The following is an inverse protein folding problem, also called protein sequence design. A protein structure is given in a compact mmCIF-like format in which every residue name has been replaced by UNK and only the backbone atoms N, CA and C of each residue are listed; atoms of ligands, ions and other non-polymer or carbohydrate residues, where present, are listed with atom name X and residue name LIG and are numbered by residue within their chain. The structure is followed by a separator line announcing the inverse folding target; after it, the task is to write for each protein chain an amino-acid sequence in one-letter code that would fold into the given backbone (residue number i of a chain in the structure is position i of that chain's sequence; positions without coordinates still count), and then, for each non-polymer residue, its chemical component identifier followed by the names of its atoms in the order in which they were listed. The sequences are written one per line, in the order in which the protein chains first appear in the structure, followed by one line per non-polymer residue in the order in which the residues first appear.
data_IF_745867072623
#
_entry.id   IF_745867072623
#
_cell.length_a   1.000
_cell.length_b   1.000
_cell.length_c   1.000
_cell.angle_alpha   90.00
_cell.angle_beta   90.00
_cell.angle_gamma   90.00
#
_symmetry.space_group_name_H-M   'P 1'
#
loop_
_entity.id
_entity.type
_entity.pdbx_description
1 polymer ?
#
# COMPACT_ATOMS: atom_id res chain seq x y z
N UNK A 1 6.13 29.23 -28.94
CA UNK A 1 5.77 27.20 -29.01
C UNK A 1 6.70 27.21 -28.03
N UNK A 2 5.37 27.39 -26.52
CA UNK A 2 6.14 26.48 -25.57
C UNK A 2 6.08 24.81 -25.31
N UNK A 3 7.57 24.78 -25.16
CA UNK A 3 8.16 23.12 -25.03
C UNK A 3 7.44 22.63 -23.75
N UNK A 4 6.39 21.45 -24.07
CA UNK A 4 5.91 20.73 -22.68
C UNK A 4 7.19 20.61 -21.80
N UNK A 5 6.94 20.98 -20.27
CA UNK A 5 8.26 20.57 -19.53
C UNK A 5 8.27 18.87 -19.12
N UNK A 6 9.11 19.00 -20.08
CA UNK A 6 9.10 17.15 -19.70
C UNK A 6 9.24 17.05 -17.72
N UNK A 7 8.87 16.76 -17.51
CA UNK A 7 8.98 16.13 -15.69
C UNK A 7 9.72 15.08 -15.59
N UNK A 8 10.80 15.49 -14.98
CA UNK A 8 12.12 14.44 -15.16
C UNK A 8 11.46 12.99 -14.94
N UNK A 9 11.49 12.05 -15.45
CA UNK A 9 11.57 11.05 -14.98
C UNK A 9 12.31 10.76 -14.00
N UNK A 10 11.19 10.30 -13.04
CA UNK A 10 11.74 10.24 -11.24
C UNK A 10 12.09 8.28 -11.54
N UNK A 11 13.49 8.25 -12.09
CA UNK A 11 14.02 7.10 -11.64
C UNK A 11 13.83 6.88 -10.54
N UNK A 12 12.64 5.81 -9.76
CA UNK A 12 12.81 5.27 -8.63
C UNK A 12 13.52 4.38 -8.32
N UNK A 13 15.19 4.28 -8.22
CA UNK A 13 15.89 3.45 -8.29
C UNK A 13 16.03 2.98 -6.87
N UNK A 14 15.37 2.99 -5.45
CA UNK A 14 15.33 2.60 -4.46
C UNK A 14 13.87 2.70 -4.15
N UNK A 15 12.52 2.75 -4.75
CA UNK A 15 11.16 2.71 -3.74
C UNK A 15 11.19 1.14 -3.30
N UNK A 16 11.25 1.01 -2.00
CA UNK A 16 11.13 -0.31 -1.05
C UNK A 16 9.58 0.30 -0.29
N UNK A 17 8.87 -1.49 -1.23
CA UNK A 17 7.79 -1.42 -0.72
C UNK A 17 7.36 -1.91 0.61
N UNK A 18 6.07 -1.48 0.99
CA UNK A 18 6.17 -1.77 2.73
C UNK A 18 5.33 -0.52 3.60
N UNK A 19 4.34 -0.77 4.47
CA UNK A 19 4.11 0.45 5.42
C UNK A 19 5.37 0.66 6.37
N UNK A 20 4.81 1.45 6.31
CA UNK A 20 5.76 2.17 7.26
C UNK A 20 5.29 2.89 8.65
N UNK A 21 5.80 2.70 10.10
CA UNK A 21 5.13 3.50 11.20
C UNK A 21 5.13 5.23 10.99
N UNK A 22 4.25 5.32 11.13
CA UNK A 22 4.35 7.04 11.03
C UNK A 22 5.22 7.79 11.89
N UNK A 23 5.15 7.06 13.38
CA UNK A 23 6.25 8.13 14.25
C UNK A 23 7.60 7.81 13.75
N UNK A 24 8.26 7.18 13.75
CA UNK A 24 9.46 6.95 13.51
C UNK A 24 9.93 6.27 11.49
N UNK A 25 9.11 6.12 11.09
CA UNK A 25 9.20 5.72 9.28
C UNK A 25 10.14 4.59 9.33
N UNK A 26 9.92 3.45 10.41
CA UNK A 26 10.28 1.82 10.13
C UNK A 26 9.50 0.72 9.70
N UNK A 27 10.05 0.60 8.85
CA UNK A 27 9.31 -0.77 7.90
C UNK A 27 8.92 -1.65 8.87
N UNK A 28 9.60 -1.72 10.16
CA UNK A 28 9.30 -2.75 10.98
C UNK A 28 8.29 -3.11 11.81
N UNK A 29 6.80 -3.20 11.08
CA UNK A 29 5.55 -3.30 11.89
C UNK A 29 4.89 -4.72 11.68
N UNK A 30 4.51 -5.04 12.64
CA UNK A 30 3.25 -5.97 12.86
C UNK A 30 2.05 -6.21 13.17
N UNK A 31 1.28 -7.17 12.41
CA UNK A 31 -0.20 -6.55 12.69
C UNK A 31 -0.50 -7.55 13.99
N UNK A 32 -0.91 -6.27 14.95
CA UNK A 32 -1.64 -6.72 16.07
C UNK A 32 -2.94 -7.36 16.41
N UNK A 33 -4.04 -6.40 14.97
CA UNK A 33 -5.27 -7.31 15.06
C UNK A 33 -5.39 -6.73 13.31
N UNK A 34 -7.05 -6.73 13.18
CA UNK A 34 -7.58 -6.63 12.09
C UNK A 34 -7.49 -5.58 11.84
N UNK A 35 -7.05 -4.31 12.93
CA UNK A 35 -7.36 -3.14 12.66
C UNK A 35 -5.71 -2.36 13.26
N UNK A 36 -4.68 -3.12 14.19
CA UNK A 36 -3.63 -2.35 14.62
C UNK A 36 -2.59 -2.93 13.91
N UNK A 37 -1.97 -1.92 13.69
CA UNK A 37 -0.53 -2.58 13.66
C UNK A 37 0.65 -1.85 14.64
N UNK A 38 1.83 -2.80 15.37
CA UNK A 38 2.66 -2.05 15.70
C UNK A 38 3.89 -2.18 15.76
N UNK A 39 4.41 -0.75 15.44
CA UNK A 39 5.93 -0.67 15.10
C UNK A 39 6.97 -1.33 16.13
N UNK A 40 7.87 -2.42 15.82
CA UNK A 40 8.61 -3.35 16.78
C UNK A 40 9.76 -2.61 17.59
N UNK A 41 10.26 -1.03 16.51
CA UNK A 41 11.71 -0.51 16.59
C UNK A 41 11.14 0.42 17.94
N UNK A 42 9.61 1.49 17.76
CA UNK A 42 9.50 2.59 18.33
C UNK A 42 7.94 2.15 18.98
N UNK A 43 7.80 1.22 18.97
CA UNK A 43 6.48 0.49 20.00
C UNK A 43 5.61 1.21 20.04
N UNK A 44 5.08 2.36 18.73
CA UNK A 44 3.84 2.66 18.21
C UNK A 44 2.81 1.95 18.29
N UNK A 45 1.63 2.43 18.16
CA UNK A 45 0.28 1.27 17.39
C UNK A 45 0.03 2.79 16.57
N UNK A 46 -0.04 1.84 15.21
CA UNK A 46 -0.95 2.39 14.17
C UNK A 46 -2.26 1.84 13.91
N UNK A 47 -2.94 2.42 13.35
CA UNK A 47 -4.24 2.00 13.08
C UNK A 47 -3.59 1.73 11.08
N UNK A 48 -4.32 0.27 10.90
CA UNK A 48 -3.61 -0.23 9.78
C UNK A 48 -4.36 0.01 8.67
N UNK A 49 -5.74 0.30 8.63
CA UNK A 49 -6.86 1.08 7.64
C UNK A 49 -6.16 2.03 7.24
N UNK A 50 -5.55 3.50 8.21
CA UNK A 50 -4.94 4.59 7.79
C UNK A 50 -3.57 4.49 7.31
N UNK A 51 -3.08 3.35 7.74
CA UNK A 51 -1.42 3.43 6.84
C UNK A 51 -1.43 2.51 5.75
N UNK A 52 -2.68 1.83 5.10
CA UNK A 52 -2.42 1.27 4.07
C UNK A 52 -3.34 2.51 2.82
N UNK A 53 -4.81 3.02 3.54
CA UNK A 53 -5.22 4.04 2.63
C UNK A 53 -3.55 5.39 2.22
N UNK A 54 -2.85 5.81 2.99
CA UNK A 54 -2.37 6.50 3.03
C UNK A 54 -0.70 5.94 2.22
N UNK A 55 -0.41 4.66 2.17
CA UNK A 55 0.23 4.16 1.24
C UNK A 55 0.14 4.03 0.25
N UNK A 56 -1.19 3.36 -0.19
CA UNK A 56 -1.57 3.65 -1.80
C UNK A 56 -2.18 4.58 -2.01
N UNK A 57 -2.65 5.59 -1.42
CA UNK A 57 -2.80 6.91 -2.43
C UNK A 57 -1.17 7.81 -2.71
N UNK A 58 -0.25 7.11 -2.02
CA UNK A 58 1.01 7.86 -2.36
C UNK A 58 1.36 6.99 -3.46
N UNK A 59 0.97 5.72 -3.33
CA UNK A 59 1.55 5.12 -4.64
C UNK A 59 0.76 5.52 -5.72
N UNK A 60 -0.34 6.17 -5.99
CA UNK A 60 -1.00 6.64 -7.44
C UNK A 60 0.03 7.97 -7.75
N UNK A 61 0.39 8.50 -6.81
CA UNK A 61 0.98 10.13 -7.04
C UNK A 61 2.78 9.50 -7.70
N UNK A 62 3.32 8.53 -7.44
CA UNK A 62 4.15 8.02 -8.03
C UNK A 62 3.61 7.39 -9.68
N UNK A 63 2.57 7.74 -10.19
CA UNK A 63 2.53 7.61 -11.66
C UNK A 63 2.55 5.97 -11.54
N UNK A 64 2.67 4.91 -10.48
CA UNK A 64 2.41 3.65 -10.44
C UNK A 64 0.99 3.51 -10.87
N UNK A 65 0.48 1.85 -12.06
CA UNK A 65 -0.51 1.94 -11.87
C UNK A 65 -0.78 0.24 -10.87
N UNK A 66 -1.79 1.10 -10.26
CA UNK A 66 -2.19 0.28 -9.31
C UNK A 66 -3.31 -0.86 -9.14
N UNK A 67 -3.20 -1.88 -10.89
CA UNK A 67 -4.08 -2.84 -11.01
C UNK A 67 -3.34 -3.81 -10.29
N UNK A 68 -3.64 -4.78 -9.58
CA UNK A 68 -2.68 -5.77 -9.00
C UNK A 68 -3.50 -6.70 -8.99
N UNK A 69 -3.08 -7.98 -8.69
CA UNK A 69 -3.24 -9.13 -7.99
C UNK A 69 -3.25 -9.16 -6.52
N UNK A 70 -4.38 -10.33 -6.09
CA UNK A 70 -4.32 -9.62 -4.45
C UNK A 70 -2.90 -10.31 -3.76
N UNK A 71 -2.23 -11.41 -4.65
CA UNK A 71 -0.80 -11.77 -4.09
C UNK A 71 0.53 -10.09 -4.03
N UNK A 72 0.22 -9.42 -5.26
CA UNK A 72 0.92 -8.39 -5.38
C UNK A 72 0.40 -7.13 -4.10
N UNK A 73 -1.38 -7.27 -3.93
CA UNK A 73 -1.22 -6.38 -3.02
C UNK A 73 -0.50 -7.05 -1.65
N UNK A 74 -0.45 -8.29 -1.03
CA UNK A 74 -0.17 -8.65 -0.04
C UNK A 74 1.27 -8.25 0.11
N UNK A 75 1.97 -8.57 -1.23
CA UNK A 75 3.76 -7.88 -1.21
C UNK A 75 4.04 -6.32 -1.18
N UNK A 76 2.78 -5.82 -1.37
CA UNK A 76 3.27 -4.15 -1.79
C UNK A 76 3.01 -3.53 -0.07
N UNK A 77 2.06 -4.14 1.16
CA UNK A 77 1.59 -4.14 2.08
C UNK A 77 2.81 -4.80 3.00
N UNK A 78 3.78 -5.38 2.78
CA UNK A 78 4.89 -5.55 3.67
C UNK A 78 4.26 -6.24 4.87
N UNK A 79 3.14 -6.27 5.56
CA UNK A 79 3.20 -6.93 7.14
C UNK A 79 1.92 -8.16 6.91
N UNK A 80 2.51 -8.69 7.55
CA UNK A 80 2.00 -10.02 7.43
C UNK A 80 0.56 -10.07 7.74
N UNK A 81 -0.63 -10.17 7.19
CA UNK A 81 -1.82 -10.20 7.42
C UNK A 81 -2.48 -11.96 7.37
N UNK A 82 -3.38 -12.03 8.17
CA UNK A 82 -4.54 -13.19 8.32
C UNK A 82 -5.01 -12.46 6.53
N UNK A 83 -5.61 -13.91 6.22
CA UNK A 83 -6.37 -14.24 4.86
C UNK A 83 -7.36 -13.27 5.23
N UNK A 84 -8.31 -13.28 6.18
CA UNK A 84 -9.39 -12.82 6.28
C UNK A 84 -9.30 -11.34 6.36
N UNK A 85 -7.99 -10.78 7.40
CA UNK A 85 -7.73 -8.78 7.43
C UNK A 85 -7.49 -8.58 6.22
N UNK A 86 -6.68 -9.15 5.25
CA UNK A 86 -5.86 -9.06 4.03
C UNK A 86 -7.47 -8.97 2.87
N UNK A 87 -8.58 -9.79 2.58
CA UNK A 87 -9.19 -9.74 2.44
C UNK A 87 -10.27 -8.57 2.69
N UNK A 88 -10.41 -8.82 4.05
CA UNK A 88 -11.38 -7.09 4.90
C UNK A 88 -10.61 -5.91 4.07
N UNK A 89 -9.40 -5.43 3.81
CA UNK A 89 -8.85 -4.48 3.03
C UNK A 89 -8.83 -4.54 1.77
N UNK A 90 -8.95 -5.59 0.92
CA UNK A 90 -8.90 -5.76 -0.80
C UNK A 90 -10.23 -5.02 -0.66
N UNK A 91 -11.30 -5.58 0.21
CA UNK A 91 -12.85 -4.85 -0.57
C UNK A 91 -12.92 -3.79 0.06
N UNK A 92 -11.86 -3.41 0.81
CA UNK A 92 -12.42 -1.67 1.17
C UNK A 92 -11.64 -1.02 0.60
N UNK A 93 -10.53 -1.16 0.14
CA UNK A 93 -9.85 -0.38 -0.75
C UNK A 93 -9.37 -0.46 -2.09
N UNK A 94 -10.27 -1.30 -2.80
CA UNK A 94 -9.91 -1.90 -4.20
C UNK A 94 -11.28 -1.80 -4.72
N UNK A 95 -11.08 -2.12 -6.22
CA UNK A 95 -12.36 -2.59 -6.98
C UNK A 95 -12.04 -3.80 -7.94
N UNK A 96 -12.96 -4.53 -7.71
CA UNK A 96 -12.73 -6.01 -8.79
C UNK A 96 -12.67 -5.38 -9.83
N UNK A 97 -11.75 -5.50 -11.22
CA UNK A 97 -12.00 -5.36 -12.59
C UNK A 97 -12.47 -6.37 -13.53
N UNK A 98 -12.41 -7.66 -12.65
CA UNK A 98 -12.86 -8.88 -13.48
C UNK A 98 -12.73 -9.90 -12.51
N UNK A 99 -13.92 -10.93 -12.93
CA UNK A 99 -14.23 -11.93 -12.39
C UNK A 99 -13.18 -12.55 -12.47
N UNK A 100 -12.75 -13.40 -13.43
CA UNK A 100 -11.84 -14.17 -13.89
C UNK A 100 -10.27 -14.15 -13.78
N UNK A 101 -10.06 -12.69 -13.47
CA UNK A 101 -8.43 -12.39 -13.77
C UNK A 101 -7.91 -11.96 -12.39
N UNK A 102 -8.74 -11.61 -11.34
CA UNK A 102 -8.96 -11.49 -9.74
C UNK A 102 -7.41 -9.88 -9.88
N UNK A 103 -7.92 -9.27 -10.72
CA UNK A 103 -7.47 -8.14 -10.86
C UNK A 103 -7.99 -6.93 -9.76
N UNK A 104 -7.58 -6.49 -9.11
CA UNK A 104 -8.39 -5.47 -8.32
C UNK A 104 -7.43 -3.69 -8.28
N UNK A 105 -7.97 -3.12 -8.35
CA UNK A 105 -7.70 -1.49 -8.94
C UNK A 105 -8.02 -0.72 -7.62
N UNK A 106 -7.30 -0.05 -7.35
CA UNK A 106 -7.08 0.89 -6.34
C UNK A 106 -8.04 2.01 -5.88
N UNK A 107 -9.30 2.09 -5.32
CA UNK A 107 -10.24 3.01 -5.15
C UNK A 107 -9.51 4.39 -4.51
N UNK A 108 -9.43 5.37 -5.36
CA UNK A 108 -9.11 7.06 -4.68
C UNK A 108 -10.14 7.48 -3.99
#
# INVERSE_FOLDING_TARGET
MTQPLQLPKIIHRNFKSGLKCDKCSSFNLEALSSSLAVCLDCRHIDNLERLLRHYFTMLTLCNRPLTLKKKEIHQEIGVQLTSYTLQKYINLLFSKKSKHAQYYTYKL
#
